data_IF_903186864961
#
_entry.id   IF_903186864961
#
_cell.length_a   1.000
_cell.length_b   1.000
_cell.length_c   1.000
_cell.angle_alpha   90.00
_cell.angle_beta   90.00
_cell.angle_gamma   90.00
#
_symmetry.space_group_name_H-M   'P 1'
#
loop_
_entity.id
_entity.type
_entity.pdbx_description
1 polymer ?
#
# COMPACT_ATOMS: atom_id res chain seq x y z
N UNK A 1 -16.51 12.95 20.20
CA UNK A 1 -14.72 13.79 19.60
C UNK A 1 -14.50 12.50 18.58
N UNK A 2 -15.24 12.71 17.02
CA UNK A 2 -14.94 11.19 15.97
C UNK A 2 -13.50 11.44 16.16
N UNK A 3 -12.89 10.25 16.43
CA UNK A 3 -11.89 9.27 16.05
C UNK A 3 -11.35 9.05 14.24
N UNK A 4 -10.58 9.26 13.47
CA UNK A 4 -10.31 8.82 12.32
C UNK A 4 -9.32 7.69 12.16
N UNK A 5 -10.01 7.46 10.79
CA UNK A 5 -9.01 5.87 10.10
C UNK A 5 -9.00 6.48 9.34
N UNK A 6 -6.88 6.79 8.97
CA UNK A 6 -6.32 7.48 8.09
C UNK A 6 -6.99 6.54 6.44
N UNK A 7 -6.84 7.21 5.39
CA UNK A 7 -6.33 6.45 3.86
C UNK A 7 -4.85 6.21 4.56
N UNK A 8 -4.22 5.54 4.23
CA UNK A 8 -2.31 5.89 4.27
C UNK A 8 -2.60 6.07 2.66
N UNK A 9 -0.84 7.36 3.43
CA UNK A 9 -0.39 8.00 2.07
C UNK A 9 0.58 6.89 1.46
N UNK A 10 0.82 6.70 0.44
CA UNK A 10 1.52 5.51 0.25
C UNK A 10 2.93 5.86 0.44
N UNK A 11 3.87 4.89 1.54
CA UNK A 11 4.78 5.22 1.97
C UNK A 11 5.60 4.47 1.53
N UNK A 12 7.12 5.82 1.25
CA UNK A 12 8.25 5.27 1.20
C UNK A 12 8.54 4.36 -0.42
N UNK A 13 7.94 4.77 -1.38
CA UNK A 13 8.59 4.14 -2.81
C UNK A 13 9.94 4.48 -2.79
N UNK A 14 10.70 3.12 -1.83
CA UNK A 14 12.41 3.28 -2.56
C UNK A 14 12.73 3.61 -3.57
N UNK A 15 13.10 4.39 -4.25
CA UNK A 15 13.73 3.94 -5.16
C UNK A 15 15.18 3.18 -5.37
N UNK A 16 14.50 1.91 -5.76
CA UNK A 16 15.85 1.31 -6.42
C UNK A 16 16.67 1.71 -7.54
N UNK A 17 18.02 1.63 -7.26
CA UNK A 17 18.56 2.55 -8.29
C UNK A 17 19.86 1.12 -8.76
N UNK A 18 18.91 0.17 -9.64
CA UNK A 18 19.56 -0.43 -10.85
C UNK A 18 20.61 0.22 -11.53
N UNK A 19 20.89 -0.60 -12.59
CA UNK A 19 21.60 -0.26 -13.26
C UNK A 19 21.17 0.34 -14.83
N UNK A 20 21.58 1.24 -15.32
CA UNK A 20 20.65 2.06 -16.27
C UNK A 20 19.95 1.11 -17.40
N UNK A 21 18.42 0.88 -17.39
CA UNK A 21 18.03 0.44 -18.36
C UNK A 21 18.46 1.72 -19.58
N UNK A 22 19.19 1.51 -20.89
CA UNK A 22 18.92 2.21 -21.96
C UNK A 22 17.53 1.99 -23.07
N UNK A 23 17.02 3.57 -22.32
CA UNK A 23 15.61 3.37 -23.16
C UNK A 23 16.04 4.55 -24.11
N UNK A 24 15.03 4.29 -24.89
CA UNK A 24 15.56 4.87 -26.51
C UNK A 24 15.46 6.28 -26.66
N UNK A 25 16.66 6.78 -27.78
CA UNK A 25 17.00 7.90 -27.29
C UNK A 25 18.67 7.92 -26.98
N UNK A 26 19.19 7.02 -26.08
CA UNK A 26 20.56 7.17 -25.16
C UNK A 26 20.27 7.95 -23.90
N UNK A 27 18.58 7.99 -23.36
CA UNK A 27 18.54 8.41 -21.79
C UNK A 27 18.80 7.22 -20.90
N UNK A 28 19.56 7.31 -19.89
CA UNK A 28 19.13 6.71 -18.48
C UNK A 28 17.61 6.89 -17.84
N UNK A 29 16.86 6.67 -17.47
CA UNK A 29 15.87 6.52 -16.64
C UNK A 29 15.63 5.44 -15.73
N UNK A 30 15.91 6.07 -14.46
CA UNK A 30 16.01 5.11 -13.30
C UNK A 30 14.89 4.19 -13.32
N UNK A 31 15.21 3.21 -12.86
CA UNK A 31 13.84 2.55 -12.37
C UNK A 31 13.37 2.92 -11.34
N UNK A 32 11.56 3.20 -11.55
CA UNK A 32 11.12 3.49 -10.63
C UNK A 32 9.43 2.77 -10.64
N UNK A 33 8.47 2.65 -8.82
CA UNK A 33 7.09 2.15 -9.20
C UNK A 33 6.92 3.18 -8.04
N UNK A 34 5.50 3.20 -8.25
CA UNK A 34 4.47 4.21 -7.34
C UNK A 34 3.45 2.89 -7.00
N UNK A 35 3.11 3.38 -5.61
CA UNK A 35 2.01 2.54 -4.95
C UNK A 35 0.92 3.47 -5.02
N UNK A 36 -0.66 3.03 -4.61
CA UNK A 36 -1.54 3.94 -4.38
C UNK A 36 -2.67 2.93 -3.52
N UNK A 37 -3.50 3.65 -2.43
CA UNK A 37 -4.43 2.82 -1.62
C UNK A 37 -5.70 2.89 -1.99
N UNK A 38 -6.51 2.16 -2.14
CA UNK A 38 -7.94 2.14 -2.18
C UNK A 38 -8.43 1.53 -0.75
N UNK A 39 -9.51 2.50 -0.43
CA UNK A 39 -10.24 1.87 0.80
C UNK A 39 -11.67 1.83 0.96
N UNK A 40 -12.43 1.12 1.29
CA UNK A 40 -13.90 0.50 1.85
C UNK A 40 -13.72 0.70 3.05
N UNK A 41 -15.59 1.41 3.62
CA UNK A 41 -16.03 2.38 2.53
C UNK A 41 -15.49 3.68 2.52
N UNK A 42 -15.31 4.12 1.70
CA UNK A 42 -14.76 5.15 1.02
C UNK A 42 -14.84 6.69 1.53
N UNK A 43 -13.58 7.47 1.56
CA UNK A 43 -13.17 8.57 2.29
C UNK A 43 -14.51 9.63 2.72
N UNK A 44 -14.65 9.81 3.38
CA UNK A 44 -16.22 10.63 3.88
C UNK A 44 -16.95 9.99 4.82
N UNK A 45 -16.91 8.45 4.70
CA UNK A 45 -17.70 7.33 5.54
C UNK A 45 -17.39 7.50 6.97
N UNK A 46 -18.44 7.56 7.39
CA UNK A 46 -18.94 7.42 9.15
C UNK A 46 -18.68 5.63 9.18
N UNK A 47 -18.08 5.77 10.31
CA UNK A 47 -17.99 3.97 10.79
C UNK A 47 -17.88 3.69 12.24
N UNK A 48 -19.09 2.51 12.43
CA UNK A 48 -19.03 2.12 14.02
C UNK A 48 -18.55 1.33 14.57
N UNK A 49 -18.42 0.77 15.93
CA UNK A 49 -17.54 -0.38 16.21
C UNK A 49 -18.23 -1.33 15.32
N UNK A 50 -17.41 -2.72 15.15
CA UNK A 50 -17.45 -3.83 14.44
C UNK A 50 -17.60 -3.55 12.72
N UNK A 51 -17.57 -2.14 12.51
CA UNK A 51 -17.94 -2.16 11.01
C UNK A 51 -16.59 -2.69 10.25
N UNK A 52 -15.83 -3.12 9.20
CA UNK A 52 -14.95 -3.48 8.45
C UNK A 52 -14.40 -2.85 7.67
N UNK A 53 -13.25 -2.11 7.95
CA UNK A 53 -12.55 -1.25 6.59
C UNK A 53 -11.29 -2.35 6.08
N UNK A 54 -11.83 -1.98 5.04
CA UNK A 54 -10.69 -3.17 4.05
C UNK A 54 -10.07 -2.21 3.39
N UNK A 55 -8.72 -2.42 2.53
CA UNK A 55 -7.75 -1.98 1.84
C UNK A 55 -7.04 -2.64 0.99
N UNK A 56 -7.05 -1.85 -0.46
CA UNK A 56 -6.01 -2.38 -1.17
C UNK A 56 -5.14 -1.55 -1.55
N UNK A 57 -3.96 -2.04 -1.57
CA UNK A 57 -2.65 -1.25 -2.26
C UNK A 57 -2.56 -2.06 -3.50
N UNK A 58 -2.29 -0.91 -4.11
CA UNK A 58 -1.74 -1.15 -5.83
C UNK A 58 -0.76 -0.37 -6.57
N UNK A 59 0.52 -1.74 -6.50
CA UNK A 59 2.28 -1.30 -6.34
C UNK A 59 2.57 -1.53 -8.02
N UNK A 60 2.67 -0.61 -8.85
CA UNK A 60 3.13 -1.01 -9.79
C UNK A 60 4.37 0.19 -10.82
N UNK A 61 5.31 -0.41 -11.63
CA UNK A 61 6.08 0.32 -12.13
C UNK A 61 5.90 1.71 -13.13
N UNK A 62 6.48 2.37 -12.91
CA UNK A 62 6.85 3.63 -13.69
C UNK A 62 7.12 3.48 -14.81
N UNK A 63 6.26 3.56 -16.04
CA UNK A 63 7.16 3.81 -17.77
C UNK A 63 7.31 2.02 -17.86
N UNK A 64 8.42 1.87 -18.27
CA UNK A 64 8.79 0.61 -18.77
C UNK A 64 9.92 -0.09 -18.59
N UNK A 65 10.54 0.93 -17.72
CA UNK A 65 11.99 0.24 -17.20
C UNK A 65 11.42 -0.96 -15.94
N UNK A 66 11.67 -2.48 -15.68
CA UNK A 66 11.52 -3.23 -14.95
C UNK A 66 12.24 -2.64 -13.88
N UNK A 67 11.67 -3.07 -12.61
CA UNK A 67 12.38 -2.85 -11.04
C UNK A 67 12.08 -4.15 -10.19
N UNK A 68 13.48 -4.09 -10.87
CA UNK A 68 14.00 -5.65 -9.59
C UNK A 68 13.98 -5.75 -7.77
N UNK A 69 13.54 -6.06 -6.98
CA UNK A 69 13.54 -6.10 -5.55
C UNK A 69 13.31 -5.28 -4.76
N UNK A 70 11.75 -4.63 -6.06
CA UNK A 70 10.89 -3.49 -5.25
C UNK A 70 10.63 -3.92 -3.53
N UNK A 71 10.58 -2.88 -2.94
CA UNK A 71 10.04 -2.71 -1.77
C UNK A 71 9.67 -1.68 -0.83
N UNK A 72 7.93 -2.42 -0.52
CA UNK A 72 7.13 -1.35 0.06
C UNK A 72 6.91 -1.57 1.18
N UNK A 73 6.74 -0.14 1.82
CA UNK A 73 6.63 0.00 3.51
C UNK A 73 5.71 0.73 4.23
N UNK A 74 4.73 -0.29 5.18
CA UNK A 74 3.40 0.91 5.61
C UNK A 74 2.97 1.01 7.28
N UNK A 75 3.23 1.67 7.42
CA UNK A 75 3.19 1.94 9.40
C UNK A 75 1.77 2.02 9.53
N UNK A 76 1.02 0.91 10.50
CA UNK A 76 -0.22 0.65 10.40
C UNK A 76 -0.99 1.28 11.98
N UNK A 77 0.38 2.24 12.91
CA UNK A 77 -0.16 2.41 14.02
C UNK A 77 -1.31 3.27 14.53
N UNK A 78 -1.32 4.27 13.81
CA UNK A 78 -2.38 5.13 13.38
C UNK A 78 -3.93 4.74 13.14
N UNK A 79 -3.65 3.55 12.64
CA UNK A 79 -4.88 2.96 11.86
C UNK A 79 -5.42 1.76 13.19
N UNK A 80 -4.57 1.14 13.80
CA UNK A 80 -4.92 0.16 15.00
C UNK A 80 -4.48 0.65 16.64
N UNK A 81 -4.62 1.98 16.34
CA UNK A 81 -5.53 2.71 17.36
C UNK A 81 -6.57 2.44 17.90
N UNK A 82 -7.39 2.59 16.51
CA UNK A 82 -9.21 2.71 16.60
C UNK A 82 -9.60 1.35 15.86
N UNK A 83 -8.43 0.34 15.55
CA UNK A 83 -9.48 -0.74 14.91
C UNK A 83 -8.68 -1.90 14.97
N UNK A 84 -8.88 -3.02 14.98
CA UNK A 84 -8.48 -4.63 14.75
C UNK A 84 -7.82 -4.95 13.45
N UNK A 85 -6.09 -5.78 13.32
CA UNK A 85 -6.64 -6.27 12.72
C UNK A 85 -6.78 -7.44 12.20
N UNK A 86 -7.59 -8.11 10.69
CA UNK A 86 -8.45 -9.20 10.96
C UNK A 86 -7.71 -10.45 10.40
N UNK A 87 -6.43 -10.06 10.28
CA UNK A 87 -5.53 -11.69 9.85
C UNK A 87 -5.78 -11.87 8.47
N UNK A 88 -6.20 -11.28 7.48
CA UNK A 88 -6.81 -11.39 6.10
C UNK A 88 -5.82 -10.78 5.05
N UNK A 89 -4.34 -10.94 5.47
CA UNK A 89 -3.55 -10.58 4.36
C UNK A 89 -3.20 -11.27 2.98
N UNK A 90 -3.58 -10.33 1.94
CA UNK A 90 -3.22 -11.57 0.62
C UNK A 90 -2.86 -10.78 -0.47
N UNK A 91 -1.66 -11.15 -0.90
CA UNK A 91 -1.05 -10.41 -2.28
C UNK A 91 -1.11 -11.37 -3.79
N UNK A 92 -1.60 -10.59 -4.59
CA UNK A 92 -1.62 -11.37 -6.20
C UNK A 92 -0.16 -11.50 -6.55
N UNK A 93 1.12 -11.24 -6.61
CA UNK A 93 2.48 -11.14 -6.06
C UNK A 93 3.20 -10.45 -5.73
N UNK A 94 4.63 -11.26 -5.43
CA UNK A 94 5.60 -11.22 -4.16
C UNK A 94 5.05 -11.74 -2.87
N UNK A 95 6.02 -10.88 -1.40
CA UNK A 95 5.72 -11.60 -0.99
C UNK A 95 5.31 -10.07 0.35
N UNK A 96 4.45 -10.45 0.82
CA UNK A 96 3.97 -9.27 2.04
C UNK A 96 3.93 -9.60 3.52
N UNK A 97 4.02 -9.45 4.60
CA UNK A 97 4.27 -9.35 5.67
C UNK A 97 4.16 -8.43 6.79
N UNK A 98 2.96 -8.42 8.26
CA UNK A 98 2.66 -7.31 9.28
C UNK A 98 3.34 -8.11 10.38
N UNK A 99 3.63 -7.40 11.12
CA UNK A 99 4.93 -7.59 12.06
C UNK A 99 4.48 -7.25 13.57
N UNK A 100 3.00 -6.53 13.27
CA UNK A 100 2.09 -6.00 14.47
C UNK A 100 1.95 -4.28 14.48
N UNK A 101 2.68 -3.81 13.74
CA UNK A 101 2.48 -2.31 13.42
C UNK A 101 2.87 -2.05 11.66
N UNK A 102 4.01 -2.66 11.39
CA UNK A 102 4.51 -2.22 9.78
C UNK A 102 3.65 -3.20 9.18
N UNK A 103 2.78 -2.96 8.16
CA UNK A 103 2.91 -3.83 6.93
C UNK A 103 4.55 -3.58 5.67
N UNK A 104 4.88 -4.75 5.65
CA UNK A 104 5.97 -4.68 3.87
C UNK A 104 5.80 -5.52 3.04
N UNK A 105 6.20 -5.39 1.84
CA UNK A 105 5.65 -5.82 0.81
C UNK A 105 7.07 -6.19 -0.31
N UNK A 106 7.96 -7.26 -0.76
CA UNK A 106 8.80 -7.02 -1.79
C UNK A 106 8.35 -8.00 -2.84
N UNK A 107 8.83 -7.80 -3.88
CA UNK A 107 8.49 -8.45 -5.03
C UNK A 107 9.32 -7.31 -6.72
N UNK A 108 9.87 -8.19 -7.79
CA UNK A 108 10.13 -7.76 -9.02
C UNK A 108 8.54 -7.27 -9.36
N UNK A 109 8.77 -6.58 -10.22
CA UNK A 109 7.79 -5.80 -11.31
C UNK A 109 8.58 -5.97 -12.55
N UNK A 110 8.17 -6.57 -13.39
CA UNK A 110 8.13 -6.28 -15.35
C UNK A 110 7.32 -5.11 -15.75
N UNK A 111 7.90 -4.76 -16.75
CA UNK A 111 6.87 -3.56 -17.54
C UNK A 111 5.44 -4.36 -17.41
N UNK A 112 4.63 -3.59 -17.08
CA UNK A 112 2.86 -3.18 -17.02
C UNK A 112 2.38 -4.19 -15.98
N UNK A 113 3.30 -4.90 -14.74
CA UNK A 113 2.99 -6.06 -13.60
C UNK A 113 2.41 -4.96 -12.97
N UNK A 114 1.30 -5.52 -12.29
CA UNK A 114 0.58 -4.72 -10.96
C UNK A 114 0.58 -6.07 -9.67
N UNK A 115 1.11 -5.80 -8.58
CA UNK A 115 1.09 -6.13 -7.39
C UNK A 115 -0.12 -5.70 -6.58
N UNK A 116 -0.80 -6.50 -5.74
CA UNK A 116 -2.10 -5.72 -4.79
C UNK A 116 -2.13 -6.59 -4.13
N UNK A 117 -1.66 -5.59 -3.18
CA UNK A 117 -2.13 -6.36 -1.48
C UNK A 117 -3.26 -5.91 -0.75
N UNK A 118 -3.85 -6.64 -0.12
CA UNK A 118 -5.44 -6.45 0.53
C UNK A 118 -5.09 -7.38 2.08
N UNK A 119 -5.73 -6.08 2.47
CA UNK A 119 -5.91 -6.53 4.21
C UNK A 119 -7.87 -5.73 4.69
N UNK A 120 -8.11 -5.99 5.70
CA UNK A 120 -8.88 -5.43 6.59
C UNK A 120 -8.33 -5.11 7.92
N UNK A 121 -9.37 -4.59 8.72
CA UNK A 121 -9.48 -4.33 10.10
C UNK A 121 -11.03 -3.82 10.66
N UNK A 122 -11.00 -4.30 11.78
CA UNK A 122 -12.58 -4.18 12.19
C UNK A 122 -12.09 -3.04 13.18
N UNK A 123 -13.30 -1.55 13.18
CA UNK A 123 -13.63 -0.74 13.86
C UNK A 123 -13.72 -0.90 15.22
N UNK A 124 -13.09 0.09 15.78
CA UNK A 124 -13.62 -0.71 17.73
C UNK A 124 -14.27 0.64 18.44
N UNK A 125 -14.27 1.99 17.78
CA UNK A 125 -14.65 3.21 18.24
C UNK A 125 -15.72 3.49 17.18
N UNK A 126 -16.33 4.56 17.06
CA UNK A 126 -17.46 5.50 16.17
C UNK A 126 -16.24 6.42 15.58
N UNK A 127 -15.97 6.11 14.00
CA UNK A 127 -14.85 6.86 13.31
C UNK A 127 -15.31 7.60 11.98
N UNK A 128 -14.68 7.94 11.23
CA UNK A 128 -14.66 8.50 10.18
C UNK A 128 -13.63 8.26 8.93
N UNK A 129 -13.53 7.63 7.82
CA UNK A 129 -12.73 7.00 6.91
C UNK A 129 -12.51 8.45 6.34
N UNK A 130 -10.94 8.83 6.25
CA UNK A 130 -10.27 10.30 5.83
C UNK A 130 -9.41 9.97 4.60
N UNK A 131 -9.57 11.03 3.92
CA UNK A 131 -8.97 11.31 3.00
C UNK A 131 -7.49 11.83 3.26
N UNK A 132 -6.17 11.58 2.83
CA UNK A 132 -5.09 12.05 2.97
C UNK A 132 -4.91 13.82 2.03
#
# INVERSE_FOLDING_TARGET
MLIQIPVLAAALASMVVGPCALVGAGRCEPASYRASTTVWPLPGARVAPGDVVRYAITIAPVGQVPVDEATYAEDLSDVLSDARWNGDLDVSSGIAAFNGAVLAWAGNLNADDVATVTYSVTVMSESVVKDV
#
